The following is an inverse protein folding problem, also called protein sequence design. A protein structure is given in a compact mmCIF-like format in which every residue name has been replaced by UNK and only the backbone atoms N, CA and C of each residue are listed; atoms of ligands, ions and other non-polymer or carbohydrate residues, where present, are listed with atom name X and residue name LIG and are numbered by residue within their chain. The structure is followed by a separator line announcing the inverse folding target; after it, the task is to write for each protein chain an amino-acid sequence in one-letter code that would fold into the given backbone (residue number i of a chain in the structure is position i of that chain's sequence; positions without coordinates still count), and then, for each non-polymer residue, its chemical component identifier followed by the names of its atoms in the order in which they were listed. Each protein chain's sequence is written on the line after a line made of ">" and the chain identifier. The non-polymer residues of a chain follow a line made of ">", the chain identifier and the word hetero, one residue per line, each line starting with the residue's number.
data_IF_855788318373
#
_entry.id   IF_855788318373
#
_cell.length_a   1.000
_cell.length_b   1.000
_cell.length_c   1.000
_cell.angle_alpha   90.00
_cell.angle_beta   90.00
_cell.angle_gamma   90.00
#
_symmetry.space_group_name_H-M   'P 1'
#
loop_
_entity.id
_entity.type
_entity.pdbx_description
1 polymer ?
#
# COMPACT_ATOMS: atom_id res chain seq x y z
N UNK A 1 5.98 2.95 -46.25
CA UNK A 1 6.75 2.25 -45.94
C UNK A 1 6.27 1.57 -44.02
N UNK A 2 5.46 0.66 -44.13
CA UNK A 2 4.92 0.67 -43.12
C UNK A 2 6.99 1.22 -42.07
N UNK A 3 6.75 2.08 -41.11
CA UNK A 3 8.07 1.96 -40.02
C UNK A 3 7.14 1.01 -39.30
N UNK A 4 8.05 0.34 -38.95
CA UNK A 4 7.97 -0.72 -37.98
C UNK A 4 7.88 0.37 -36.52
N UNK A 5 7.11 0.50 -36.05
CA UNK A 5 7.27 1.34 -34.90
C UNK A 5 7.62 0.31 -33.42
N UNK A 6 8.51 -0.32 -33.01
CA UNK A 6 9.03 -0.42 -31.97
C UNK A 6 8.25 0.26 -31.07
N UNK A 7 7.58 -0.88 -30.32
CA UNK A 7 6.47 -0.20 -29.82
C UNK A 7 7.45 -0.21 -28.16
N UNK A 8 7.39 1.17 -27.95
CA UNK A 8 8.25 1.54 -26.74
C UNK A 8 6.94 0.72 -25.32
N UNK A 9 7.15 -0.11 -24.62
CA UNK A 9 6.37 -0.18 -23.27
C UNK A 9 5.91 1.07 -23.12
N UNK A 10 4.69 0.58 -23.20
CA UNK A 10 3.15 2.01 -22.16
C UNK A 10 4.04 1.74 -20.63
N UNK A 11 5.25 3.10 -20.66
CA UNK A 11 5.29 2.90 -18.54
C UNK A 11 3.92 3.23 -17.87
N UNK A 12 3.47 3.84 -18.37
CA UNK A 12 2.08 3.95 -17.98
C UNK A 12 1.33 3.06 -16.93
N UNK A 13 0.84 2.00 -18.06
CA UNK A 13 0.40 0.81 -18.18
C UNK A 13 1.50 -0.27 -17.39
N UNK A 14 2.28 -0.27 -17.15
CA UNK A 14 3.61 -1.32 -16.67
C UNK A 14 3.36 -0.68 -15.17
N UNK A 15 3.45 0.71 -14.83
CA UNK A 15 3.42 1.32 -13.65
C UNK A 15 2.72 1.23 -12.88
N UNK A 16 0.86 1.23 -13.54
CA UNK A 16 0.05 0.56 -13.11
C UNK A 16 -0.10 -0.99 -12.41
N UNK A 17 0.38 -1.52 -13.23
CA UNK A 17 0.11 -2.97 -12.70
C UNK A 17 1.01 -3.52 -12.01
N UNK A 18 2.45 -3.05 -11.80
CA UNK A 18 3.20 -3.06 -10.85
C UNK A 18 3.13 -2.46 -9.56
N UNK A 19 2.82 -0.96 -9.53
CA UNK A 19 2.05 -0.35 -8.47
C UNK A 19 0.57 -1.33 -7.59
N UNK A 20 -0.10 -2.32 -8.64
CA UNK A 20 -1.09 -2.33 -7.72
C UNK A 20 -0.59 -3.92 -7.31
N UNK A 21 0.53 -5.01 -8.10
CA UNK A 21 0.62 -6.09 -7.26
C UNK A 21 1.08 -5.80 -5.85
N UNK A 22 1.65 -4.88 -6.25
CA UNK A 22 3.13 -4.40 -5.13
C UNK A 22 1.81 -4.04 -3.80
N UNK A 23 1.00 -3.47 -4.14
CA UNK A 23 0.03 -2.84 -3.00
C UNK A 23 -1.00 -4.20 -2.74
N UNK A 24 -1.30 -4.89 -3.45
CA UNK A 24 -1.83 -6.39 -3.23
C UNK A 24 -0.75 -7.22 -2.74
N UNK A 25 -0.14 -7.36 -2.60
CA UNK A 25 1.36 -8.48 -2.54
C UNK A 25 1.25 -8.19 -0.71
N UNK A 26 1.66 -6.58 -0.68
CA UNK A 26 1.87 -5.97 1.10
C UNK A 26 0.83 -6.27 1.61
N UNK A 27 -0.49 -6.05 1.05
CA UNK A 27 -1.93 -6.92 1.96
C UNK A 27 -1.90 -8.51 2.26
N UNK A 28 -1.75 -9.03 1.42
CA UNK A 28 -1.57 -10.60 1.96
C UNK A 28 -0.83 -10.64 2.99
N UNK A 29 1.06 -9.71 2.66
CA UNK A 29 1.80 -10.41 3.77
C UNK A 29 1.54 -9.74 4.68
N UNK A 30 0.87 -8.30 5.32
CA UNK A 30 0.46 -7.93 6.33
C UNK A 30 -1.25 -8.82 6.84
N UNK A 31 -1.78 -9.54 6.08
CA UNK A 31 -2.87 -10.01 6.72
C UNK A 31 -3.95 -9.11 6.42
N UNK A 32 -4.05 -7.75 6.06
CA UNK A 32 -4.50 -6.99 5.59
C UNK A 32 -5.58 -7.05 4.42
N UNK A 33 -7.76 -7.65 4.67
CA UNK A 33 -8.41 -7.74 3.64
C UNK A 33 -8.42 -6.72 2.77
N UNK A 34 -8.76 -7.45 1.47
CA UNK A 34 -9.13 -6.23 0.14
C UNK A 34 -10.07 -5.47 0.75
N UNK A 35 -10.92 -5.33 1.47
CA UNK A 35 -12.28 -4.54 2.20
C UNK A 35 -11.20 -3.65 2.79
N UNK A 36 -10.44 -3.80 3.71
CA UNK A 36 -9.71 -2.79 4.07
C UNK A 36 -8.47 -1.85 3.32
N UNK A 37 -7.79 -2.82 2.96
CA UNK A 37 -6.83 -1.89 1.73
C UNK A 37 -7.80 -0.72 0.92
N UNK A 38 -8.92 -1.10 0.46
CA UNK A 38 -10.13 -0.31 -0.38
C UNK A 38 -10.00 1.07 0.81
N UNK A 39 -10.28 0.86 1.83
CA UNK A 39 -10.39 2.46 3.01
C UNK A 39 -8.88 2.94 2.74
N UNK A 40 -8.00 1.95 2.99
CA UNK A 40 -6.80 2.31 3.16
C UNK A 40 -6.44 3.41 1.93
N UNK A 41 -6.62 3.23 0.49
CA UNK A 41 -6.51 3.63 -1.07
C UNK A 41 -7.40 4.82 -1.23
N UNK A 42 -8.41 4.44 -0.54
CA UNK A 42 -9.38 5.55 -1.19
C UNK A 42 -10.48 5.12 -2.19
N UNK A 43 -10.69 3.79 -2.35
CA UNK A 43 -11.87 3.53 -3.54
C UNK A 43 -12.57 2.79 -2.30
N UNK A 44 -13.54 1.63 -3.97
CA UNK A 44 -14.72 1.35 -3.46
C UNK A 44 -14.26 -0.43 -3.25
N UNK A 45 -14.84 -1.24 -2.61
CA UNK A 45 -14.29 -2.25 -2.68
C UNK A 45 -14.93 -2.93 -4.20
N UNK A 46 -15.27 -3.44 -4.67
CA UNK A 46 -15.42 -3.37 -6.27
C UNK A 46 -14.07 -2.90 -7.20
N UNK A 47 -13.90 -1.93 -6.98
CA UNK A 47 -12.94 -1.30 -7.38
C UNK A 47 -11.61 -2.14 -7.06
N UNK A 48 -11.12 -2.50 -5.85
CA UNK A 48 -10.20 -3.05 -5.00
C UNK A 48 -10.42 -4.77 -5.98
N UNK A 49 -11.25 -5.21 -5.92
CA UNK A 49 -11.78 -6.26 -6.27
C UNK A 49 -11.38 -6.25 -7.92
N UNK A 50 -11.54 -5.28 -9.12
CA UNK A 50 -11.51 -5.35 -10.47
C UNK A 50 -9.86 -5.35 -10.21
N UNK A 51 -8.78 -4.78 -9.40
CA UNK A 51 -7.74 -4.62 -9.39
C UNK A 51 -7.07 -5.77 -9.71
N UNK A 52 -7.77 -6.36 -8.06
CA UNK A 52 -7.17 -8.32 -7.63
C UNK A 52 -7.15 -8.90 -9.04
N UNK A 53 -8.30 -8.77 -9.31
CA UNK A 53 -8.85 -9.52 -11.34
C UNK A 53 -7.91 -8.89 -12.09
N UNK A 54 -7.04 -8.20 -11.89
CA UNK A 54 -6.32 -7.78 -13.04
C UNK A 54 -7.17 -6.95 -14.26
N UNK A 55 -8.27 -6.95 -14.28
CA UNK A 55 -9.31 -6.14 -14.78
C UNK A 55 -8.95 -4.51 -15.12
N UNK A 56 -8.36 -4.23 -13.83
CA UNK A 56 -8.26 -2.40 -14.03
C UNK A 56 -7.46 -2.10 -12.51
N UNK A 57 -5.92 -2.17 -13.19
CA UNK A 57 -4.87 -2.04 -12.84
C UNK A 57 -5.06 0.23 -11.92
N UNK A 58 -4.67 0.12 -10.56
CA UNK A 58 -4.56 1.12 -10.20
C UNK A 58 -3.50 1.96 -10.60
N UNK A 59 -4.37 3.41 -11.52
CA UNK A 59 -3.54 4.41 -12.09
C UNK A 59 -2.69 5.17 -10.91
N UNK A 60 -1.22 5.10 -11.30
CA UNK A 60 -0.08 6.16 -10.32
C UNK A 60 -0.86 7.02 -10.35
N UNK A 61 -1.14 7.96 -10.91
CA UNK A 61 -1.05 9.43 -11.53
C UNK A 61 -2.45 9.78 -10.77
N UNK A 62 -3.17 8.82 -10.28
CA UNK A 62 -4.67 9.03 -9.48
C UNK A 62 -4.58 9.38 -8.31
N UNK A 63 -5.60 10.21 -7.48
CA UNK A 63 -5.88 10.00 -5.98
C UNK A 63 -5.20 8.55 -5.34
N UNK A 64 -5.94 7.56 -5.79
CA UNK A 64 -5.97 6.67 -5.32
C UNK A 64 -4.45 5.79 -5.16
N UNK A 65 -3.93 6.23 -6.59
CA UNK A 65 -2.20 5.52 -6.82
C UNK A 65 -1.35 6.54 -5.70
N UNK A 66 -1.62 7.74 -5.07
CA UNK A 66 -0.70 8.46 -4.56
C UNK A 66 -1.09 8.15 -3.09
N UNK A 67 -2.32 7.45 -2.71
CA UNK A 67 -2.31 6.88 -1.42
C UNK A 67 -2.24 5.66 -1.36
N UNK A 68 -2.05 4.48 -2.21
CA UNK A 68 -1.71 3.31 -3.00
C UNK A 68 0.21 3.19 -2.71
N UNK A 69 1.09 4.55 -3.12
CA UNK A 69 2.20 4.64 -2.94
C UNK A 69 2.65 4.89 -1.64
N UNK A 70 2.14 5.54 -0.54
CA UNK A 70 2.06 5.70 0.72
C UNK A 70 1.76 4.59 1.25
N UNK A 71 0.87 3.75 1.12
CA UNK A 71 0.64 2.03 1.34
C UNK A 71 1.80 1.24 1.25
N UNK A 72 2.57 1.36 0.45
CA UNK A 72 3.68 0.60 0.16
C UNK A 72 4.98 1.22 0.79
N UNK A 73 5.18 2.07 0.69
CA UNK A 73 6.01 2.60 1.59
C UNK A 73 6.09 2.66 3.21
N UNK A 74 4.60 2.36 3.48
CA UNK A 74 4.49 2.06 4.82
C UNK A 74 4.79 0.43 5.20
N UNK A 75 4.04 -0.69 4.10
CA UNK A 75 4.81 -2.10 4.47
C UNK A 75 5.97 -1.81 4.36
N UNK A 76 6.70 -0.89 3.21
CA UNK A 76 8.32 -1.41 3.25
C UNK A 76 9.08 -1.22 4.68
N UNK A 77 8.70 0.02 5.03
CA UNK A 77 9.31 0.64 6.56
C UNK A 77 9.23 -0.13 7.95
N UNK A 78 7.97 -0.76 7.50
CA UNK A 78 7.12 -1.95 8.81
C UNK A 78 8.39 -2.99 8.56
N UNK A 79 8.72 -3.92 7.48
CA UNK A 79 9.28 -4.57 7.11
C UNK A 79 10.85 -4.42 7.71
N UNK A 80 10.85 -3.59 7.07
CA UNK A 80 12.14 -3.27 7.70
C UNK A 80 12.74 -3.06 9.30
N UNK A 81 11.95 -2.31 9.69
CA UNK A 81 11.77 -2.45 11.04
C UNK A 81 11.65 -3.83 12.04
N UNK A 82 10.95 -4.38 11.65
CA UNK A 82 10.94 -6.18 12.14
C UNK A 82 11.82 -7.26 11.54
N UNK A 83 12.49 -6.80 10.67
CA UNK A 83 13.27 -7.28 10.04
C UNK A 83 12.80 -8.89 8.88
N UNK A 84 12.10 -8.50 8.35
CA UNK A 84 11.24 -9.21 7.77
C UNK A 84 10.63 -10.63 8.25
N UNK A 85 9.91 -10.16 9.52
CA UNK A 85 9.23 -10.93 10.79
C UNK A 85 7.86 -10.69 10.05
N UNK A 86 7.55 -11.01 9.03
CA UNK A 86 5.94 -10.86 8.79
C UNK A 86 4.67 -11.27 10.08
N UNK A 87 4.76 -12.15 10.95
CA UNK A 87 4.28 -11.87 12.22
C UNK A 87 4.12 -11.25 13.32
N UNK A 88 5.81 -10.47 13.51
CA UNK A 88 5.58 -9.56 14.17
C UNK A 88 4.70 -8.00 13.29
N UNK A 89 5.03 -7.95 11.94
CA UNK A 89 4.48 -6.89 11.48
C UNK A 89 3.11 -6.81 11.59
N UNK A 90 2.24 -8.11 11.19
CA UNK A 90 0.65 -8.48 11.23
C UNK A 90 0.57 -7.98 12.95
N UNK A 91 1.37 -8.32 14.07
CA UNK A 91 0.70 -8.13 15.67
C UNK A 91 0.76 -6.81 15.70
N UNK A 92 1.57 -5.84 14.77
CA UNK A 92 2.31 -4.79 15.22
C UNK A 92 0.87 -3.70 14.81
N UNK A 93 -0.03 -3.89 13.42
CA UNK A 93 -0.59 -3.37 12.69
C UNK A 93 -2.22 -3.70 13.90
N UNK A 94 -2.66 -5.00 14.81
CA UNK A 94 -3.69 -4.78 15.33
C UNK A 94 -3.50 -4.73 16.49
N UNK A 95 -2.24 -4.34 17.01
CA UNK A 95 -2.24 -4.07 18.51
C UNK A 95 -2.42 -2.39 18.82
N UNK A 96 -2.84 -2.33 19.78
CA UNK A 96 -2.68 -0.82 20.41
C UNK A 96 -1.92 -0.16 20.48
N UNK A 97 -1.94 0.88 20.03
CA UNK A 97 -0.57 1.82 20.22
C UNK A 97 -0.32 3.13 20.73
N UNK A 98 0.48 3.28 22.01
CA UNK A 98 0.56 4.59 22.45
C UNK A 98 0.57 6.14 21.67
N UNK A 99 1.95 5.38 20.71
CA UNK A 99 1.79 6.60 19.41
C UNK A 99 0.75 7.26 18.50
N UNK A 100 -0.35 6.20 18.82
CA UNK A 100 -1.75 6.75 17.93
C UNK A 100 -2.92 7.12 18.92
N UNK A 101 -2.68 7.44 20.33
CA UNK A 101 -3.41 7.67 20.92
C UNK A 101 -4.76 6.21 21.44
N UNK A 102 -3.92 5.13 21.12
CA UNK A 102 -4.44 3.97 21.91
C UNK A 102 -5.04 3.06 20.88
N UNK A 103 -4.93 3.80 19.28
CA UNK A 103 -5.59 3.22 18.44
C UNK A 103 -4.81 2.58 18.03
N UNK A 104 -5.44 1.06 16.78
CA UNK A 104 -4.63 0.11 15.99
C UNK A 104 -4.01 0.88 15.03
N UNK A 105 -2.63 0.84 14.58
CA UNK A 105 -2.43 1.01 13.67
C UNK A 105 -3.00 0.98 12.39
N UNK A 106 -3.95 -0.23 12.26
CA UNK A 106 -4.46 -0.34 11.05
C UNK A 106 -5.67 0.41 11.24
N UNK A 107 -5.96 0.60 12.34
CA UNK A 107 -7.37 1.42 11.85
C UNK A 107 -6.84 2.69 11.48
N UNK A 108 -5.73 3.05 12.05
CA UNK A 108 -5.53 4.96 11.77
C UNK A 108 -5.26 5.02 9.95
N UNK A 109 -4.41 3.65 9.59
CA UNK A 109 -4.16 3.61 7.72
C UNK A 109 -5.33 4.15 7.11
N UNK A 110 -6.73 4.05 7.83
CA UNK A 110 -7.82 3.97 6.80
C UNK A 110 -8.53 5.50 6.49
N UNK A 111 -7.25 6.38 6.66
CA UNK A 111 -7.94 7.96 6.78
C UNK A 111 -6.46 8.05 5.93
N UNK A 112 -6.57 9.38 5.39
CA UNK A 112 -5.68 10.01 4.57
C UNK A 112 -4.35 10.63 5.56
N UNK A 113 -4.76 11.32 6.37
CA UNK A 113 -3.98 12.05 7.23
C UNK A 113 -3.63 10.94 8.35
N UNK A 114 -4.19 9.64 8.47
CA UNK A 114 -3.55 8.59 9.37
C UNK A 114 -2.73 7.54 8.47
N UNK A 115 -2.66 7.58 7.23
CA UNK A 115 -1.78 7.01 6.67
C UNK A 115 -0.21 7.91 6.83
N UNK A 116 -0.87 8.90 6.36
CA UNK A 116 0.80 10.09 6.39
C UNK A 116 1.39 9.62 7.91
N UNK A 117 0.63 9.95 9.00
CA UNK A 117 0.82 9.85 10.27
C UNK A 117 1.32 8.44 10.73
N UNK A 118 1.18 7.23 10.45
CA UNK A 118 1.88 5.88 10.62
C UNK A 118 3.17 5.55 9.89
N UNK A 119 2.91 6.25 8.64
CA UNK A 119 4.38 6.40 7.80
C UNK A 119 5.28 7.58 8.06
N UNK A 120 5.31 8.05 8.70
CA UNK A 120 6.24 8.80 9.39
C UNK A 120 6.69 8.52 10.70
N UNK A 121 6.02 8.17 11.69
CA UNK A 121 6.39 7.07 12.66
C UNK A 121 7.33 6.18 12.68
N UNK A 122 6.62 5.44 11.33
CA UNK A 122 7.88 3.78 10.73
C UNK A 122 9.14 4.82 10.66
N UNK A 123 9.07 5.78 9.39
CA UNK A 123 10.16 6.11 8.27
C UNK A 123 11.18 6.59 9.74
N UNK A 124 10.99 7.32 11.31
CA UNK A 124 11.73 7.98 12.15
C UNK A 124 11.53 6.79 12.52
N UNK A 125 11.15 5.62 13.22
CA UNK A 125 11.84 4.50 13.97
C UNK A 125 12.43 3.79 12.83
N UNK A 126 12.40 3.94 11.72
CA UNK A 126 12.81 2.89 10.55
C UNK A 126 14.92 3.74 10.58
N UNK A 127 14.83 5.31 10.77
CA UNK A 127 15.60 5.70 10.54
C UNK A 127 17.07 5.92 11.90
N UNK A 128 16.04 5.31 13.25
CA UNK A 128 16.87 4.93 14.29
C UNK A 128 17.33 3.81 14.40
N UNK A 129 17.36 2.90 13.23
CA UNK A 129 18.11 1.41 13.17
C UNK A 129 19.49 1.45 13.05
#
# INVERSE_FOLDING_TARGET
>A
MPVSVSRKPNLSADSAQVLTKAALRAAEVLDVPQRTLADIIGVSASTISRAASARAPIDPDSKAGELTKLWIRVFRSLDAIVGSNDEAARTWLVSANAAFAGQKPLERLRSAEGLIHVLHYLDSARARL
#
